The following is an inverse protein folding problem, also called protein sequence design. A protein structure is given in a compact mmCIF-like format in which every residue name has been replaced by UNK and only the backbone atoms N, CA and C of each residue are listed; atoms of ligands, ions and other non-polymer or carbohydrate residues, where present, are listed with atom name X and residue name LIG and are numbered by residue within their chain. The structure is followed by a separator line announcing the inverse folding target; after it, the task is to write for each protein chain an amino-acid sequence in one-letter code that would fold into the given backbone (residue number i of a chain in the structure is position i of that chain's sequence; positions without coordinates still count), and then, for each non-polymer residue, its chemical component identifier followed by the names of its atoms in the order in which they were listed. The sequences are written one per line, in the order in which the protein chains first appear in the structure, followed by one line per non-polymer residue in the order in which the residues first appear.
data_IF_045885751528
#
_entry.id   IF_045885751528
#
_cell.length_a   1.000
_cell.length_b   1.000
_cell.length_c   1.000
_cell.angle_alpha   90.00
_cell.angle_beta   90.00
_cell.angle_gamma   90.00
#
_symmetry.space_group_name_H-M   'P 1'
#
loop_
_entity.id
_entity.type
_entity.pdbx_description
1 polymer ?
#
# COMPACT_ATOMS: atom_id res chain seq x y z
N UNK A 1 -7.61 -23.39 -9.39
CA UNK A 1 -7.81 -23.18 -9.03
C UNK A 1 -7.85 -22.13 -9.25
N UNK A 2 -8.08 -21.39 -8.67
CA UNK A 2 -8.92 -20.62 -8.43
C UNK A 2 -8.29 -19.93 -7.75
N UNK A 3 -7.43 -20.03 -7.47
CA UNK A 3 -6.96 -18.93 -6.62
C UNK A 3 -6.87 -17.61 -6.91
N UNK A 4 -6.56 -17.85 -8.16
CA UNK A 4 -6.15 -16.20 -8.92
C UNK A 4 -7.11 -15.32 -8.54
N UNK A 5 -8.41 -15.94 -8.03
CA UNK A 5 -9.74 -15.14 -7.42
C UNK A 5 -9.52 -14.75 -6.20
N UNK A 6 -8.52 -14.88 -5.89
CA UNK A 6 -8.39 -14.82 -3.79
C UNK A 6 -8.04 -13.64 -3.94
N UNK A 7 -8.12 -12.36 -3.99
CA UNK A 7 -7.87 -11.47 -3.21
C UNK A 7 -8.31 -11.44 -1.75
N UNK A 8 -8.16 -12.23 -1.34
CA UNK A 8 -8.47 -12.50 0.49
C UNK A 8 -7.42 -12.37 1.50
N UNK A 9 -6.21 -12.08 0.87
CA UNK A 9 -4.85 -12.72 1.72
C UNK A 9 -4.40 -10.87 1.42
N UNK A 10 -3.66 -10.60 2.22
CA UNK A 10 -2.62 -9.52 2.34
C UNK A 10 -1.76 -9.43 1.10
N UNK A 11 -0.92 -10.76 1.17
CA UNK A 11 -0.44 -10.70 0.31
C UNK A 11 -0.86 -10.36 -1.49
N UNK A 12 -1.59 -10.98 -1.56
CA UNK A 12 -2.48 -10.71 -2.92
C UNK A 12 -3.10 -9.39 -2.66
N UNK A 13 -3.74 -9.03 -2.36
CA UNK A 13 -4.41 -7.70 -2.11
C UNK A 13 -3.08 -6.52 -2.67
N UNK A 14 -2.07 -6.49 -1.48
CA UNK A 14 -0.93 -5.96 -1.57
C UNK A 14 -0.15 -5.75 -2.98
N UNK A 15 -0.13 -6.80 -3.97
CA UNK A 15 0.06 -6.42 -5.78
C UNK A 15 -0.43 -5.89 -5.90
N UNK A 16 -1.66 -6.17 -5.74
CA UNK A 16 -2.40 -5.55 -6.74
C UNK A 16 -2.36 -3.85 -6.84
N UNK A 17 -2.29 -3.57 -5.33
CA UNK A 17 -1.93 -2.02 -4.91
C UNK A 17 -0.48 -1.62 -5.40
N UNK A 18 0.45 -2.46 -5.04
CA UNK A 18 1.12 -2.21 -5.42
C UNK A 18 1.83 -1.95 -7.10
N UNK A 19 0.96 -2.50 -7.81
CA UNK A 19 0.78 -2.62 -9.43
C UNK A 19 0.43 -0.96 -10.16
N UNK A 20 -0.58 -0.41 -9.57
CA UNK A 20 -1.43 0.57 -9.38
C UNK A 20 -0.56 1.88 -9.10
N UNK A 21 0.51 1.68 -7.56
CA UNK A 21 1.06 2.96 -7.17
C UNK A 21 2.23 2.86 -7.56
N UNK A 22 2.70 1.85 -8.69
CA UNK A 22 3.83 2.12 -9.44
C UNK A 22 5.32 3.06 -8.63
N UNK A 23 6.06 3.16 -9.78
CA UNK A 23 7.24 3.19 -9.77
C UNK A 23 7.71 5.21 -8.69
N UNK A 24 9.22 5.49 -8.54
CA UNK A 24 9.90 6.37 -8.03
C UNK A 24 9.27 7.54 -8.75
N UNK A 25 8.95 8.45 -8.17
CA UNK A 25 8.42 10.11 -8.69
C UNK A 25 8.85 11.17 -7.65
N UNK A 26 9.09 11.92 -8.21
CA UNK A 26 10.07 13.18 -7.64
C UNK A 26 9.76 14.26 -8.23
N UNK A 27 8.60 14.51 -8.00
CA UNK A 27 7.98 15.82 -8.33
C UNK A 27 7.93 17.28 -7.63
N UNK A 28 8.69 18.26 -7.73
CA UNK A 28 9.34 19.43 -6.98
C UNK A 28 7.81 19.91 -6.64
N UNK A 29 6.83 19.95 -7.77
CA UNK A 29 5.64 21.05 -7.29
C UNK A 29 4.63 20.30 -6.44
N UNK A 30 4.65 18.88 -6.12
CA UNK A 30 4.06 17.73 -5.62
C UNK A 30 4.37 18.10 -4.21
N UNK A 31 3.26 18.43 -3.15
CA UNK A 31 3.22 18.58 -1.77
C UNK A 31 3.84 17.48 -0.92
N UNK A 32 4.00 15.74 -1.42
CA UNK A 32 4.14 14.62 -0.91
C UNK A 32 5.54 14.54 -1.55
N UNK A 33 6.17 15.41 -2.51
CA UNK A 33 7.96 15.22 -2.44
C UNK A 33 8.10 13.88 -3.30
N UNK A 34 9.03 12.95 -2.74
CA UNK A 34 9.06 11.88 -3.19
C UNK A 34 8.15 10.76 -3.33
N UNK A 35 7.74 9.94 -4.00
CA UNK A 35 7.10 9.13 -3.69
C UNK A 35 7.53 7.57 -4.53
N UNK A 36 7.27 6.36 -3.72
CA UNK A 36 7.20 5.42 -4.56
C UNK A 36 6.50 4.39 -3.98
N UNK A 37 5.56 3.41 -4.92
CA UNK A 37 5.05 2.51 -4.39
C UNK A 37 3.90 2.95 -3.68
N UNK A 38 3.45 4.72 -3.60
CA UNK A 38 2.39 5.35 -2.66
C UNK A 38 2.92 5.60 -1.47
N UNK A 39 4.18 5.46 -1.22
CA UNK A 39 4.61 5.69 -0.04
C UNK A 39 5.70 7.26 -0.46
N UNK A 40 4.90 8.31 0.55
CA UNK A 40 5.51 9.40 0.39
C UNK A 40 6.42 9.90 1.63
N UNK A 41 7.38 11.11 0.82
CA UNK A 41 8.38 11.75 1.77
C UNK A 41 7.80 12.31 2.88
N UNK A 42 6.63 12.90 2.80
CA UNK A 42 5.97 13.67 3.61
C UNK A 42 5.70 13.06 4.76
N UNK A 43 4.80 11.83 4.50
CA UNK A 43 4.41 10.76 5.71
C UNK A 43 5.57 9.88 6.51
N UNK A 44 6.55 9.71 5.65
CA UNK A 44 7.46 8.83 5.92
C UNK A 44 9.05 9.37 5.69
N UNK A 45 9.07 10.66 6.17
CA UNK A 45 10.15 11.14 6.43
C UNK A 45 11.40 10.59 6.52
N UNK A 46 11.38 9.49 7.72
CA UNK A 46 12.66 8.61 7.90
C UNK A 46 12.84 7.78 6.95
N UNK A 47 12.37 7.31 5.77
CA UNK A 47 12.69 6.54 4.88
C UNK A 47 13.10 7.18 3.74
N UNK A 48 13.90 6.07 2.87
CA UNK A 48 14.89 6.21 1.76
C UNK A 48 13.98 6.13 1.00
N UNK A 49 12.59 7.20 -0.01
CA UNK A 49 12.49 6.55 -0.74
C UNK A 49 12.61 6.04 -1.83
N UNK A 50 13.60 7.01 -2.66
CA UNK A 50 14.57 6.37 -3.59
C UNK A 50 14.98 5.74 -3.65
N UNK A 51 15.02 4.71 -3.07
CA UNK A 51 15.66 3.48 -2.63
C UNK A 51 14.91 2.04 -1.95
N UNK A 52 13.89 2.56 -1.59
CA UNK A 52 12.49 1.66 -1.14
C UNK A 52 12.53 0.99 -1.94
N UNK A 53 12.21 -0.83 -1.67
CA UNK A 53 12.00 -1.65 -1.96
C UNK A 53 10.86 -1.94 -2.00
N UNK A 54 10.31 -3.07 -3.12
CA UNK A 54 8.72 -3.45 -2.80
C UNK A 54 8.40 -4.02 -1.35
N UNK A 55 9.53 -5.05 -1.05
CA UNK A 55 9.31 -5.75 -0.24
C UNK A 55 9.16 -4.62 1.52
N UNK A 56 9.88 -3.62 1.43
CA UNK A 56 9.83 -2.25 2.61
C UNK A 56 7.82 -2.15 2.35
N UNK A 57 7.83 -1.24 1.24
CA UNK A 57 6.72 -0.88 1.22
C UNK A 57 5.56 -1.78 1.80
N UNK A 58 5.41 -3.22 1.44
CA UNK A 58 4.83 -4.08 1.98
C UNK A 58 5.19 -4.12 3.22
N UNK A 59 5.97 -3.99 3.84
CA UNK A 59 6.08 -4.04 5.53
C UNK A 59 5.20 -2.74 6.34
N UNK A 60 4.99 -1.41 5.09
CA UNK A 60 4.67 -0.47 5.55
C UNK A 60 3.16 -0.53 5.46
N UNK A 61 2.69 -1.17 4.64
CA UNK A 61 1.34 -1.05 4.55
C UNK A 61 0.44 -1.94 5.32
N UNK A 62 1.35 -3.14 5.55
CA UNK A 62 1.05 -3.82 6.66
C UNK A 62 0.88 -3.45 8.14
N UNK A 63 1.61 -2.54 8.47
CA UNK A 63 2.01 -2.07 9.99
C UNK A 63 0.98 -0.96 9.96
N UNK A 64 1.39 0.03 8.61
CA UNK A 64 -0.25 1.06 8.83
C UNK A 64 -1.09 1.48 8.66
N UNK A 65 -1.56 0.83 7.49
CA UNK A 65 -2.78 0.66 6.94
C UNK A 65 -3.97 -1.23 7.33
N UNK A 66 -3.49 -2.23 7.54
CA UNK A 66 -3.26 -3.49 7.12
C UNK A 66 -4.03 -3.72 8.60
N UNK A 67 -3.19 -3.70 9.57
CA UNK A 67 -3.04 -4.42 11.08
C UNK A 67 -4.58 -2.93 11.95
N UNK A 68 -3.75 -1.64 11.74
CA UNK A 68 -4.98 -0.81 11.96
C UNK A 68 -6.39 -0.57 11.77
N UNK A 69 -6.34 -0.98 10.53
CA UNK A 69 -7.85 -1.23 10.05
C UNK A 69 -8.82 -2.42 10.29
N UNK A 70 -7.82 -3.43 10.96
CA UNK A 70 -7.91 -4.96 11.24
C UNK A 70 -8.52 -5.42 10.02
N UNK A 71 -8.02 -5.50 8.67
CA UNK A 71 -8.51 -5.98 7.57
C UNK A 71 -8.60 -7.69 7.77
N UNK A 72 -8.10 -8.09 8.43
CA UNK A 72 -8.34 -10.01 8.87
C UNK A 72 -9.41 -9.94 9.30
N UNK A 73 -10.25 -8.82 9.85
CA UNK A 73 -11.71 -9.30 10.65
C UNK A 73 -12.52 -8.85 9.37
N UNK A 74 -12.58 -8.60 8.09
CA UNK A 74 -12.93 -7.80 7.64
C UNK A 74 -13.43 -9.18 6.61
N UNK A 75 -14.60 -9.82 6.19
CA UNK A 75 -15.05 -10.67 5.41
C UNK A 75 -13.95 -10.83 4.09
N UNK A 76 -13.57 -12.04 3.83
CA UNK A 76 -12.54 -12.16 3.43
C UNK A 76 -13.16 -11.39 1.67
N UNK A 77 -14.49 -11.63 1.35
CA UNK A 77 -14.77 -10.94 -0.07
C UNK A 77 -14.48 -9.22 -0.14
N UNK A 78 -14.39 -8.68 0.86
CA UNK A 78 -14.64 -7.42 1.01
C UNK A 78 -13.02 -6.77 1.36
N UNK A 79 -12.54 -7.65 1.47
CA UNK A 79 -11.21 -6.99 1.93
C UNK A 79 -10.17 -6.06 1.28
N UNK A 80 -10.54 -6.53 -0.05
CA UNK A 80 -9.50 -5.76 -1.43
C UNK A 80 -10.28 -4.55 -1.27
N UNK A 81 -11.76 -4.21 -1.08
CA UNK A 81 -12.09 -2.93 -1.88
C UNK A 81 -11.73 -2.36 -0.09
N UNK A 82 -11.74 -2.81 1.16
CA UNK A 82 -11.63 -1.93 2.41
C UNK A 82 -10.61 -1.57 2.23
N UNK A 83 -9.77 -2.43 1.73
CA UNK A 83 -7.98 -2.03 2.56
C UNK A 83 -7.53 -0.74 1.42
N UNK A 84 -8.31 -0.89 0.17
CA UNK A 84 -7.96 0.24 -1.31
C UNK A 84 -8.88 1.20 -0.45
N UNK A 85 -9.62 1.25 -0.15
CA UNK A 85 -10.34 2.45 0.98
C UNK A 85 -9.57 2.89 1.89
N UNK A 86 -8.95 2.41 2.70
CA UNK A 86 -8.00 2.73 3.64
C UNK A 86 -6.80 3.11 3.37
N UNK A 87 -6.27 2.69 2.18
CA UNK A 87 -4.97 3.55 1.38
C UNK A 87 -5.73 4.85 0.96
N UNK A 88 -6.56 5.19 0.18
CA UNK A 88 -6.70 6.28 -0.19
C UNK A 88 -7.27 7.23 0.65
N UNK A 89 -8.07 6.48 1.56
CA UNK A 89 -8.15 7.87 2.72
C UNK A 89 -7.60 7.73 3.94
N UNK A 90 -6.84 6.91 4.11
CA UNK A 90 -5.80 7.14 5.29
C UNK A 90 -4.96 8.07 5.42
N UNK A 91 -4.28 8.65 4.32
CA UNK A 91 -3.40 9.89 4.39
C UNK A 91 -4.39 11.00 4.23
#
# INVERSE_FOLDING_TARGET
MSEKTQLTTFNNIIEVVLQHEGGYVNDPNDLGGETKYGITKRFYPDVDIKNLTKEQAKTIYHQDYWRPAKCDEVPPHLRHIFFDMCVNFGQ
#
